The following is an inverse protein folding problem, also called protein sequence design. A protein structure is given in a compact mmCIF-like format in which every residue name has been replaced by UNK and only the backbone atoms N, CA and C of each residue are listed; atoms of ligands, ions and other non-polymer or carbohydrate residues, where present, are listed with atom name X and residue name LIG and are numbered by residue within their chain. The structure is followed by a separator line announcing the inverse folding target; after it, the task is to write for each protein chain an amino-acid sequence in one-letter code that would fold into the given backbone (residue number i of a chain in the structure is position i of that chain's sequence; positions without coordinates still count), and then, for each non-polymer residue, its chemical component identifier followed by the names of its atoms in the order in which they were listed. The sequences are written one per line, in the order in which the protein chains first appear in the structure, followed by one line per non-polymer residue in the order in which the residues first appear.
data_IF_482191739514
#
_entry.id   IF_482191739514
#
_cell.length_a   1.000
_cell.length_b   1.000
_cell.length_c   1.000
_cell.angle_alpha   90.00
_cell.angle_beta   90.00
_cell.angle_gamma   90.00
#
_symmetry.space_group_name_H-M   'P 1'
#
loop_
_entity.id
_entity.type
_entity.pdbx_description
1 polymer ?
#
# COMPACT_ATOMS: atom_id res chain seq x y z
N UNK A 1 -9.89 -6.17 12.57
CA UNK A 1 -9.45 -5.46 11.46
C UNK A 1 -7.95 -4.18 12.23
N UNK A 2 -7.52 -4.19 11.50
CA UNK A 2 -6.19 -3.63 12.15
C UNK A 2 -5.28 -2.32 11.63
N UNK A 3 -5.71 -0.94 12.49
CA UNK A 3 -6.01 0.12 11.87
C UNK A 3 -4.66 1.16 12.21
N UNK A 4 -4.37 2.01 11.29
CA UNK A 4 -3.56 3.04 11.96
C UNK A 4 -4.27 4.18 12.17
N UNK A 5 -3.54 5.11 12.98
CA UNK A 5 -4.21 6.48 13.89
C UNK A 5 -4.57 7.59 12.59
N UNK A 6 -4.09 7.13 11.86
CA UNK A 6 -4.53 8.26 10.51
C UNK A 6 -5.68 7.87 9.62
N UNK A 7 -5.59 6.14 9.10
CA UNK A 7 -6.91 5.89 9.29
C UNK A 7 -7.61 5.21 9.61
N UNK A 8 -7.99 5.14 10.83
CA UNK A 8 -8.83 5.21 11.86
C UNK A 8 -9.69 6.65 11.66
N UNK A 9 -8.98 7.66 11.66
CA UNK A 9 -9.69 8.96 11.55
C UNK A 9 -10.73 9.22 10.51
N UNK A 10 -10.15 8.76 9.47
CA UNK A 10 -10.88 8.41 8.10
C UNK A 10 -12.07 7.43 7.87
N UNK A 11 -11.22 6.41 8.80
CA UNK A 11 -12.67 5.74 8.54
C UNK A 11 -13.94 5.85 9.49
N UNK A 12 -13.24 6.98 10.90
CA UNK A 12 -14.66 7.16 11.66
C UNK A 12 -15.44 8.51 11.16
N UNK A 13 -15.05 9.24 10.00
CA UNK A 13 -15.83 9.88 9.21
C UNK A 13 -16.21 9.78 9.09
N UNK A 14 -16.64 8.32 8.16
CA UNK A 14 -17.78 8.42 7.03
C UNK A 14 -18.80 6.74 7.50
N UNK A 15 -17.99 6.04 8.95
CA UNK A 15 -18.77 4.68 9.33
C UNK A 15 -18.40 5.31 10.53
N UNK A 16 -19.60 4.34 11.96
CA UNK A 16 -19.33 4.25 13.36
C UNK A 16 -18.41 2.81 13.48
N UNK A 17 -18.03 2.58 14.30
CA UNK A 17 -17.22 1.61 14.68
C UNK A 17 -18.44 0.38 14.57
N UNK A 18 -19.65 -0.04 15.36
CA UNK A 18 -20.79 -0.32 15.22
C UNK A 18 -20.73 -1.17 13.28
N UNK A 19 -21.14 -0.13 12.67
CA UNK A 19 -21.43 -0.37 11.01
C UNK A 19 -20.26 -1.61 10.45
N UNK A 20 -19.05 -1.15 11.10
CA UNK A 20 -17.86 -2.08 10.99
C UNK A 20 -17.43 -3.33 11.56
N UNK A 21 -18.39 -3.78 12.43
CA UNK A 21 -18.30 -4.92 13.54
C UNK A 21 -19.49 -5.44 13.20
N UNK A 22 -20.39 -5.23 12.14
CA UNK A 22 -21.62 -5.72 11.52
C UNK A 22 -21.09 -6.50 10.39
N UNK A 23 -20.19 -6.05 9.90
CA UNK A 23 -19.64 -6.52 8.52
C UNK A 23 -18.50 -7.50 8.50
N UNK A 24 -18.86 -8.59 9.75
CA UNK A 24 -18.14 -10.44 9.91
C UNK A 24 -16.64 -9.69 10.18
N UNK A 25 -16.68 -8.46 11.11
CA UNK A 25 -15.23 -7.81 11.77
C UNK A 25 -15.52 -8.13 13.30
N UNK A 26 -14.54 -8.78 14.04
CA UNK A 26 -14.53 -9.45 15.24
C UNK A 26 -14.16 -7.95 16.17
N UNK A 27 -13.07 -7.49 15.81
CA UNK A 27 -12.51 -6.65 16.45
C UNK A 27 -11.53 -5.26 15.84
N UNK A 28 -11.37 -4.18 16.15
CA UNK A 28 -10.90 -3.26 15.40
C UNK A 28 -9.77 -2.44 16.45
N UNK A 29 -9.16 -3.03 16.33
CA UNK A 29 -7.45 -2.79 16.63
C UNK A 29 -6.31 -1.84 16.35
N UNK A 30 -5.52 -0.97 16.73
CA UNK A 30 -4.31 -0.20 16.64
C UNK A 30 -3.24 -0.57 16.62
N UNK A 31 -2.48 -0.85 15.06
CA UNK A 31 -0.74 -1.36 14.89
C UNK A 31 -0.49 -0.71 15.83
N UNK A 32 -0.20 0.14 16.75
CA UNK A 32 0.23 0.84 17.24
C UNK A 32 0.06 0.00 19.06
N UNK A 33 -0.79 -0.80 19.38
CA UNK A 33 -1.66 -1.43 20.68
C UNK A 33 -0.54 -2.52 20.56
N UNK A 34 -0.49 -3.38 22.01
CA UNK A 34 -0.29 -4.62 21.90
C UNK A 34 -1.49 -5.48 22.14
N UNK A 35 -1.45 -6.51 20.63
CA UNK A 35 -2.30 -7.42 20.79
C UNK A 35 -1.88 -8.78 20.50
N UNK A 36 -2.96 -9.61 21.22
CA UNK A 36 -2.84 -11.19 21.15
C UNK A 36 -2.68 -11.51 20.41
N UNK A 37 -2.07 -13.44 20.21
CA UNK A 37 -2.04 -14.07 18.87
C UNK A 37 -3.65 -14.65 18.64
N UNK A 38 -4.32 -14.34 17.57
CA UNK A 38 -5.72 -14.85 17.22
C UNK A 38 -5.40 -15.94 15.64
N UNK A 39 -6.40 -16.68 15.60
CA UNK A 39 -5.93 -17.75 14.69
C UNK A 39 -7.01 -17.03 13.32
N UNK A 40 -7.84 -15.88 13.05
CA UNK A 40 -8.67 -15.51 12.58
C UNK A 40 -7.25 -14.55 11.39
N UNK A 41 -7.89 -14.88 10.11
CA UNK A 41 -6.93 -13.38 9.34
C UNK A 41 -7.13 -12.07 9.69
N UNK A 42 -6.30 -11.31 9.51
CA UNK A 42 -6.41 -9.91 10.15
C UNK A 42 -6.66 -9.16 8.64
N UNK A 43 -7.46 -7.86 8.02
CA UNK A 43 -7.54 -7.12 7.83
C UNK A 43 -6.35 -5.87 8.07
N UNK A 44 -5.64 -5.43 7.30
CA UNK A 44 -4.35 -4.00 7.94
C UNK A 44 -5.51 -3.13 6.58
N UNK A 45 -5.83 -2.15 7.27
CA UNK A 45 -6.22 -0.78 6.41
C UNK A 45 -4.90 0.95 7.23
N UNK A 46 -4.48 0.78 6.33
CA UNK A 46 -3.40 1.60 6.88
C UNK A 46 -2.61 2.36 5.91
N UNK A 47 -1.63 3.58 6.55
CA UNK A 47 -0.68 4.50 5.74
C UNK A 47 0.17 4.08 4.72
N UNK A 48 0.56 3.60 3.80
CA UNK A 48 1.99 3.50 3.40
C UNK A 48 3.26 4.11 4.48
N UNK A 49 3.68 4.10 5.18
CA UNK A 49 4.91 4.25 6.08
C UNK A 49 6.00 3.17 6.31
N UNK A 50 7.43 3.44 6.44
CA UNK A 50 7.63 2.79 6.31
C UNK A 50 7.47 1.94 8.53
N UNK A 51 7.31 3.26 9.42
CA UNK A 51 6.29 2.27 10.42
C UNK A 51 5.84 1.21 10.66
N UNK A 52 4.39 1.90 9.81
CA UNK A 52 3.94 0.80 9.72
C UNK A 52 4.00 -0.91 8.94
N UNK A 53 4.79 -0.42 7.79
CA UNK A 53 5.29 -1.92 6.64
C UNK A 53 5.99 -2.67 7.85
N UNK A 54 7.09 -2.02 8.73
CA UNK A 54 8.00 -2.93 9.75
C UNK A 54 7.32 -3.53 11.20
N UNK A 55 5.78 -2.93 11.38
CA UNK A 55 5.10 -3.16 12.61
C UNK A 55 3.98 -5.24 12.04
N UNK A 56 3.79 -4.59 10.45
CA UNK A 56 3.27 -5.73 9.66
C UNK A 56 4.23 -6.81 9.80
N UNK A 57 5.60 -6.50 9.23
CA UNK A 57 6.45 -7.29 9.32
C UNK A 57 6.66 -8.14 11.08
N UNK A 58 6.91 -7.43 11.74
CA UNK A 58 6.76 -7.44 12.78
C UNK A 58 6.09 -8.52 13.50
N UNK A 59 4.36 -8.49 13.10
CA UNK A 59 3.73 -9.22 13.62
C UNK A 59 3.81 -10.92 13.03
N UNK A 60 4.41 -11.08 12.35
CA UNK A 60 4.72 -12.41 11.64
C UNK A 60 6.01 -12.73 11.73
N UNK A 61 6.89 -12.12 12.13
CA UNK A 61 8.54 -12.61 12.43
C UNK A 61 8.71 -13.26 13.92
N UNK A 62 10.34 -13.88 13.80
CA UNK A 62 10.63 -14.41 15.08
C UNK A 62 9.77 -16.12 15.54
N UNK A 63 9.07 -16.13 14.46
CA UNK A 63 8.45 -17.35 15.22
C UNK A 63 7.32 -17.20 15.48
N UNK A 64 6.59 -16.08 15.55
CA UNK A 64 5.12 -15.68 16.43
C UNK A 64 4.18 -15.34 15.12
N UNK A 65 3.02 -15.78 15.50
CA UNK A 65 2.18 -15.44 14.57
C UNK A 65 1.12 -14.77 15.06
N UNK A 66 0.93 -13.61 14.75
CA UNK A 66 -0.43 -12.80 15.22
C UNK A 66 -1.89 -13.04 14.81
N UNK A 67 -1.54 -13.52 13.52
CA UNK A 67 -3.08 -13.65 12.60
C UNK A 67 -2.94 -14.94 11.92
N UNK A 68 -3.67 -15.86 11.37
CA UNK A 68 -3.58 -16.55 10.66
C UNK A 68 -3.23 -16.36 9.23
N UNK A 69 -3.54 -15.03 8.74
CA UNK A 69 -3.39 -14.47 7.57
C UNK A 69 -3.51 -13.02 7.30
N UNK A 70 -2.99 -11.98 6.76
CA UNK A 70 -2.58 -10.27 6.41
C UNK A 70 -3.14 -10.54 5.32
N UNK A 71 -4.63 -9.54 5.14
CA UNK A 71 -5.06 -8.87 4.28
C UNK A 71 -4.31 -7.38 3.98
N UNK A 72 -3.52 -6.65 2.86
CA UNK A 72 -2.61 -5.63 3.26
C UNK A 72 -3.79 -4.78 2.33
N UNK A 73 -4.32 -3.16 2.92
CA UNK A 73 -4.69 -2.71 2.23
C UNK A 73 -4.49 -0.90 2.46
N UNK A 74 -3.54 -0.37 1.40
CA UNK A 74 -2.84 1.16 1.66
C UNK A 74 -3.83 1.99 1.25
N UNK A 75 -4.42 2.86 2.61
CA UNK A 75 -4.92 4.01 1.84
C UNK A 75 -4.81 5.24 1.26
N UNK A 76 -3.17 5.03 0.67
CA UNK A 76 -2.39 5.60 -0.19
C UNK A 76 -1.25 4.99 -1.30
N UNK A 77 -0.52 5.27 -2.07
CA UNK A 77 0.02 4.60 -3.37
C UNK A 77 1.56 3.80 -2.05
N UNK A 78 1.49 2.42 -1.92
CA UNK A 78 2.89 1.99 -0.98
C UNK A 78 4.09 1.97 -2.39
N UNK A 79 5.10 2.97 -1.97
CA UNK A 79 6.37 3.25 -2.36
C UNK A 79 7.38 1.66 -2.74
N UNK A 80 7.61 1.71 -3.89
CA UNK A 80 8.25 0.39 -4.44
C UNK A 80 8.93 -0.14 -3.64
N UNK A 81 10.20 0.50 -2.74
CA UNK A 81 10.67 0.08 -2.00
C UNK A 81 10.44 -0.31 -0.27
N UNK A 82 9.28 0.23 0.34
CA UNK A 82 8.03 -0.33 1.07
C UNK A 82 7.94 -2.13 0.71
N UNK A 83 7.25 -2.17 -0.26
CA UNK A 83 6.60 -3.06 -1.10
C UNK A 83 7.88 -4.11 -1.33
N UNK A 84 9.08 -3.29 -1.76
CA UNK A 84 10.23 -4.95 -1.75
C UNK A 84 10.50 -5.22 -0.55
N UNK A 85 10.37 -4.54 -0.01
CA UNK A 85 10.87 -5.01 1.74
C UNK A 85 10.19 -5.38 2.72
N UNK A 86 8.57 -5.61 2.28
CA UNK A 86 7.21 -6.53 2.70
C UNK A 86 7.26 -7.74 2.00
N UNK A 87 8.04 -8.09 0.73
CA UNK A 87 8.12 -9.16 -0.24
C UNK A 87 9.16 -10.29 0.07
N UNK A 88 10.22 -9.13 0.28
CA UNK A 88 11.94 -9.61 0.95
C UNK A 88 11.35 -10.73 2.78
N UNK A 89 10.44 -9.92 3.37
CA UNK A 89 10.43 -10.28 4.98
C UNK A 89 9.93 -11.76 4.48
N UNK A 90 10.16 -11.72 6.27
CA UNK A 90 9.23 -13.36 6.82
C UNK A 90 8.02 -12.78 6.71
N UNK A 91 7.14 -11.80 7.12
CA UNK A 91 5.50 -11.93 6.30
C UNK A 91 5.10 -12.58 5.17
N UNK A 92 5.94 -12.54 3.98
CA UNK A 92 5.45 -12.47 3.00
C UNK A 92 4.58 -13.67 2.73
N UNK A 93 5.21 -14.99 3.36
CA UNK A 93 4.29 -16.42 3.04
C UNK A 93 2.82 -16.27 4.07
N UNK A 94 2.28 -15.41 4.88
CA UNK A 94 1.32 -14.63 5.48
C UNK A 94 0.56 -13.80 4.90
N UNK A 95 0.67 -12.87 3.69
CA UNK A 95 0.41 -12.24 2.93
C UNK A 95 -0.74 -12.97 1.81
N UNK A 96 -2.12 -12.23 1.89
CA UNK A 96 -2.76 -12.56 1.34
C UNK A 96 -3.33 -11.77 0.34
N UNK A 97 -3.20 -10.75 0.43
CA UNK A 97 -3.99 -9.96 -0.14
C UNK A 97 -2.86 -8.36 -0.15
N UNK A 98 -2.72 -7.63 -0.73
CA UNK A 98 -1.99 -6.61 -1.08
C UNK A 98 -2.40 -5.51 -2.29
N UNK A 99 -3.14 -4.16 -1.63
CA UNK A 99 -3.70 -3.53 -2.74
C UNK A 99 -3.47 -1.91 -1.96
N UNK A 100 -3.63 -1.28 -3.05
CA UNK A 100 -3.73 0.64 -2.74
C UNK A 100 -5.16 0.92 -3.25
N UNK A 101 -5.84 1.63 -1.78
CA UNK A 101 -6.69 2.11 -2.44
C UNK A 101 -7.54 3.43 -2.68
N UNK A 102 -5.91 4.31 -2.52
CA UNK A 102 -6.21 5.77 -2.77
C UNK A 102 -7.19 6.44 -2.36
N UNK A 103 -7.52 5.94 -1.09
CA UNK A 103 -8.89 7.09 -0.52
C UNK A 103 -8.27 8.15 0.92
N UNK A 104 -7.13 8.19 0.33
CA UNK A 104 -6.39 9.47 1.21
C UNK A 104 -6.99 10.67 1.30
N UNK A 105 -7.97 11.13 1.51
CA UNK A 105 -9.01 12.23 1.74
C UNK A 105 -9.53 12.25 2.59
N UNK A 106 -10.56 13.48 3.08
CA UNK A 106 -11.14 13.79 4.26
C UNK A 106 -12.51 14.15 3.34
N UNK A 107 -13.64 13.04 3.48
CA UNK A 107 -14.72 13.37 3.29
C UNK A 107 -15.35 14.42 4.50
N UNK A 108 -15.85 15.34 3.90
CA UNK A 108 -15.75 16.06 4.97
C UNK A 108 -18.35 16.09 4.91
N UNK A 109 -18.68 16.58 3.37
CA UNK A 109 -20.09 16.72 3.89
C UNK A 109 -19.88 15.34 2.33
N UNK A 110 -21.24 15.09 2.27
CA UNK A 110 -21.70 14.01 1.25
C UNK A 110 -21.31 14.10 -0.36
N UNK A 111 -20.82 15.85 -0.80
CA UNK A 111 -20.62 16.40 -2.06
C UNK A 111 -19.27 16.74 -1.66
N UNK A 112 -18.33 17.29 -0.80
CA UNK A 112 -17.19 17.71 0.06
C UNK A 112 -16.36 16.52 0.19
N UNK A 113 -14.96 16.53 -0.36
CA UNK A 113 -13.88 16.61 0.25
C UNK A 113 -12.83 17.84 0.44
N UNK A 114 -11.92 16.50 0.91
CA UNK A 114 -10.08 17.84 1.45
C UNK A 114 -9.39 17.15 1.41
N UNK A 115 -8.48 17.41 0.53
CA UNK A 115 -6.66 16.24 1.18
C UNK A 115 -6.21 17.12 2.18
N UNK A 116 -6.56 17.76 2.74
CA UNK A 116 -5.68 18.34 4.09
C UNK A 116 -4.41 18.65 3.87
N UNK A 117 -3.97 19.10 2.24
CA UNK A 117 -2.42 19.36 2.09
C UNK A 117 -2.51 20.59 1.50
N UNK A 118 -2.54 21.81 2.62
CA UNK A 118 -2.04 23.18 2.21
C UNK A 118 -1.26 23.68 1.35
N UNK A 119 -0.20 22.68 1.54
CA UNK A 119 0.94 23.07 1.03
C UNK A 119 1.01 22.91 -0.47
N UNK A 120 0.18 22.40 -1.01
CA UNK A 120 0.01 22.20 -2.66
C UNK A 120 -0.20 23.88 -2.76
N UNK A 121 -1.39 24.60 -2.44
CA UNK A 121 -0.96 25.83 -2.57
C UNK A 121 0.05 26.47 -3.24
N UNK A 122 1.06 26.37 -2.48
CA UNK A 122 2.15 26.84 -2.49
C UNK A 122 3.43 26.22 -3.68
N UNK A 123 2.91 25.27 -3.62
CA UNK A 123 3.87 24.41 -4.54
C UNK A 123 2.74 24.74 -6.31
N UNK A 124 1.71 25.10 -6.05
CA UNK A 124 1.56 25.32 -7.94
C UNK A 124 1.03 26.74 -8.01
N UNK A 125 1.17 27.93 -7.22
CA UNK A 125 1.50 29.28 -7.24
C UNK A 125 2.28 29.78 -6.95
N UNK A 126 3.87 29.63 -5.56
CA UNK A 126 4.72 29.97 -5.32
C UNK A 126 5.39 30.55 -7.12
N UNK A 127 5.90 31.27 -6.80
CA UNK A 127 7.01 31.83 -8.04
C UNK A 127 8.25 30.83 -8.32
N UNK A 128 8.58 30.15 -9.25
CA UNK A 128 9.67 29.60 -9.65
C UNK A 128 10.59 29.99 -9.02
N UNK A 129 11.45 29.54 -7.77
CA UNK A 129 12.81 30.42 -7.92
C UNK A 129 13.87 29.80 -9.22
N UNK A 130 13.98 30.76 -9.82
CA UNK A 130 14.67 30.70 -10.84
C UNK A 130 16.14 30.37 -10.36
N UNK A 131 16.32 28.69 -10.58
CA UNK A 131 17.58 28.21 -10.10
C UNK A 131 18.42 29.38 -11.16
N UNK A 132 19.72 30.32 -10.98
CA UNK A 132 20.08 30.86 -11.72
C UNK A 132 21.10 29.78 -12.42
N UNK A 133 21.33 29.92 -14.20
CA UNK A 133 22.07 28.93 -15.03
C UNK A 133 23.70 28.29 -14.55
N UNK A 134 23.89 29.03 -13.92
CA UNK A 134 25.25 29.17 -13.52
C UNK A 134 26.11 27.89 -12.60
N UNK A 135 24.80 26.83 -12.19
CA UNK A 135 24.90 25.14 -11.62
C UNK A 135 24.85 24.40 -12.62
N UNK A 136 24.57 24.99 -14.15
CA UNK A 136 24.83 24.05 -15.55
C UNK A 136 26.04 23.70 -16.19
N UNK A 137 26.96 22.99 -15.00
CA UNK A 137 28.23 22.15 -15.39
C UNK A 137 27.32 21.34 -16.62
N UNK A 138 27.86 22.10 -18.49
CA UNK A 138 27.72 21.31 -19.53
C UNK A 138 28.26 19.96 -19.41
N UNK A 139 27.63 18.64 -19.01
CA UNK A 139 28.50 17.47 -19.48
C UNK A 139 28.49 17.69 -20.98
N UNK A 140 29.12 17.77 -21.46
CA UNK A 140 29.79 17.89 -22.88
C UNK A 140 30.62 15.92 -22.81
N UNK A 141 29.51 15.58 -23.86
CA UNK A 141 29.61 14.45 -24.34
C UNK A 141 29.60 13.23 -23.21
N UNK A 142 28.54 12.54 -23.28
CA UNK A 142 28.58 10.86 -23.34
C UNK A 142 27.22 10.89 -24.30
N UNK A 143 26.94 10.51 -25.55
CA UNK A 143 25.99 10.48 -26.68
C UNK A 143 25.55 8.88 -25.79
N UNK A 144 24.89 9.01 -25.17
CA UNK A 144 23.69 7.77 -24.88
C UNK A 144 22.79 7.86 -23.67
N UNK A 145 21.83 8.72 -24.01
CA UNK A 145 20.45 8.96 -22.92
C UNK A 145 18.85 9.15 -23.64
N UNK A 146 18.26 8.10 -23.78
CA UNK A 146 17.17 7.97 -24.17
C UNK A 146 16.06 9.37 -23.32
N UNK A 147 15.09 9.53 -23.90
CA UNK A 147 14.38 10.80 -23.28
C UNK A 147 13.35 10.32 -22.10
N UNK A 148 13.27 11.16 -20.98
CA UNK A 148 12.58 10.59 -19.75
C UNK A 148 11.19 10.16 -19.71
N UNK A 149 10.52 10.85 -21.37
CA UNK A 149 9.29 9.99 -21.66
C UNK A 149 9.15 7.97 -22.74
N UNK A 150 10.02 7.95 -22.58
CA UNK A 150 10.45 6.77 -22.80
C UNK A 150 10.87 5.77 -21.61
N UNK A 151 11.36 5.93 -21.15
CA UNK A 151 11.39 5.73 -19.70
C UNK A 151 9.94 5.24 -19.00
N UNK A 152 9.66 6.44 -18.83
CA UNK A 152 8.08 6.08 -18.30
C UNK A 152 7.39 5.25 -18.81
N UNK A 153 7.00 5.45 -20.15
CA UNK A 153 6.10 4.15 -21.15
C UNK A 153 6.78 2.92 -20.79
N UNK A 154 8.28 2.70 -21.02
CA UNK A 154 9.00 1.55 -20.62
C UNK A 154 8.23 0.72 -19.21
N UNK A 155 8.25 1.42 -18.46
CA UNK A 155 8.50 1.23 -16.38
C UNK A 155 6.89 0.86 -16.98
N UNK A 156 5.70 1.67 -17.32
CA UNK A 156 4.66 1.11 -17.07
C UNK A 156 4.16 -0.53 -18.04
N UNK A 157 4.89 -0.03 -19.01
CA UNK A 157 4.88 -1.78 -19.88
C UNK A 157 5.43 -3.01 -19.16
N UNK A 158 6.23 -2.72 -18.32
CA UNK A 158 7.23 -3.65 -17.68
C UNK A 158 6.34 -4.09 -16.32
N UNK A 159 5.75 -3.05 -15.75
CA UNK A 159 4.75 -3.17 -14.61
C UNK A 159 3.67 -4.15 -15.13
N UNK A 160 2.80 -4.00 -16.20
CA UNK A 160 2.04 -4.71 -16.78
C UNK A 160 2.66 -6.00 -17.30
N UNK A 161 3.75 -6.31 -17.66
CA UNK A 161 4.29 -7.76 -18.26
C UNK A 161 4.81 -8.49 -16.62
N UNK A 162 5.06 -7.98 -15.36
CA UNK A 162 5.39 -8.31 -14.13
C UNK A 162 3.61 -8.90 -13.85
N UNK A 163 3.15 -7.96 -13.55
CA UNK A 163 1.42 -8.15 -13.05
C UNK A 163 1.32 -9.47 -13.94
N UNK A 164 0.90 -9.62 -15.05
CA UNK A 164 0.79 -10.50 -15.92
C UNK A 164 1.47 -11.79 -15.52
N UNK A 165 2.84 -11.61 -15.52
CA UNK A 165 3.07 -12.91 -14.80
C UNK A 165 3.16 -13.11 -13.52
N UNK A 166 2.57 -12.58 -12.33
CA UNK A 166 2.33 -12.54 -11.14
C UNK A 166 1.02 -13.30 -11.34
N UNK A 167 0.05 -13.40 -11.63
CA UNK A 167 -1.17 -13.71 -12.21
C UNK A 167 -1.11 -15.03 -13.05
N UNK A 168 -0.17 -14.79 -13.95
CA UNK A 168 0.14 -16.31 -14.32
C UNK A 168 0.67 -17.65 -13.20
N UNK A 169 1.35 -17.23 -12.88
CA UNK A 169 2.19 -18.10 -11.45
C UNK A 169 0.88 -18.26 -10.41
N UNK A 170 0.06 -17.35 -10.15
CA UNK A 170 -1.28 -17.56 -9.35
C UNK A 170 -1.96 -18.63 -9.64
N UNK A 171 -2.22 -18.30 -11.44
CA UNK A 171 -3.32 -19.79 -11.95
C UNK A 171 -2.19 -20.88 -12.21
N UNK A 172 -1.14 -21.12 -12.05
CA UNK A 172 -0.61 -22.40 -12.60
C UNK A 172 0.03 -23.17 -11.21
N UNK A 173 -0.19 -22.31 -9.78
CA UNK A 173 0.06 -23.09 -8.48
C UNK A 173 -1.31 -23.44 -8.23
N UNK A 174 -2.47 -24.11 -8.60
CA UNK A 174 -3.44 -24.82 -8.72
C UNK A 174 -4.21 -25.31 -9.71
N UNK A 175 -3.19 -26.45 -10.52
CA UNK A 175 -4.00 -27.57 -11.04
C UNK A 175 -5.38 -28.15 -10.11
N UNK A 176 -4.63 -28.78 -8.79
CA UNK A 176 -5.24 -30.03 -8.34
C UNK A 176 -7.02 -29.82 -7.55
N UNK A 177 -7.23 -28.62 -7.98
CA UNK A 177 -8.48 -28.18 -7.03
C UNK A 177 -9.55 -28.11 -8.17
N UNK A 178 -9.33 -28.85 -9.25
CA UNK A 178 -10.50 -28.52 -10.66
C UNK A 178 -11.23 -29.59 -10.52
N UNK A 179 -10.89 -31.13 -10.19
CA UNK A 179 -11.05 -32.59 -10.11
C UNK A 179 -11.98 -32.62 -9.08
N UNK A 180 -11.93 -32.19 -7.71
CA UNK A 180 -12.61 -32.38 -6.41
C UNK A 180 -14.52 -31.63 -6.33
N UNK A 181 -14.46 -31.56 -7.72
CA UNK A 181 -16.30 -31.13 -7.59
C UNK A 181 -17.16 -31.90 -9.01
N UNK A 182 -16.47 -32.81 -9.14
CA UNK A 182 -17.06 -33.96 -10.30
C UNK A 182 -17.62 -35.94 -9.64
N UNK A 183 -17.30 -36.00 -8.40
CA UNK A 183 -18.01 -37.17 -7.98
C UNK A 183 -18.97 -36.80 -6.51
#
# INVERSE_FOLDING_TARGET
MVVDDHSKRLLGAVLKDNDVLQENVTLIEGINTHRGEQSLEAMYLLMPTSQNVERVIADFSNGHKLYGGAHLFFIDGLPEPLLNHLVNSPAEPFLRACQDLYVNFAALEQRVFSIRSPAFFFSMYAPHKDVPASTFTPRKADAAQMSPMQVAVKGVRERLDNDLRFMAKSASRSPDRLFALLK
#
